data_IF_261748221891
#
_entry.id   IF_261748221891
#
_cell.length_a   1.000
_cell.length_b   1.000
_cell.length_c   1.000
_cell.angle_alpha   90.00
_cell.angle_beta   90.00
_cell.angle_gamma   90.00
#
_symmetry.space_group_name_H-M   'P 1'
#
loop_
_entity.id
_entity.type
_entity.pdbx_description
1 polymer ?
#
# COMPACT_ATOMS: atom_id res chain seq x y z
N UNK A 1 -0.19 -19.22 4.24
CA UNK A 1 0.71 -18.18 3.09
C UNK A 1 1.55 -17.58 3.98
N UNK A 2 3.17 -17.21 3.94
CA UNK A 2 4.08 -16.56 4.35
C UNK A 2 4.07 -15.68 4.45
N UNK A 3 4.09 -14.67 5.66
CA UNK A 3 4.02 -13.32 5.50
C UNK A 3 5.57 -12.52 5.31
N UNK A 4 5.42 -11.82 4.49
CA UNK A 4 6.74 -10.95 4.11
C UNK A 4 7.19 -9.94 5.38
N UNK A 5 6.29 -9.35 5.87
CA UNK A 5 6.26 -8.69 7.46
C UNK A 5 6.25 -9.28 8.76
N UNK A 6 6.34 -10.12 9.02
CA UNK A 6 6.22 -11.33 10.08
C UNK A 6 6.06 -10.50 11.37
N UNK A 7 6.46 -9.37 11.75
CA UNK A 7 6.16 -8.93 12.90
C UNK A 7 5.05 -8.04 12.48
N UNK A 8 4.74 -7.52 11.31
CA UNK A 8 3.32 -6.65 11.27
C UNK A 8 2.20 -7.36 11.37
N UNK A 9 2.57 -8.72 10.55
CA UNK A 9 1.02 -9.74 10.85
C UNK A 9 0.98 -9.89 11.85
N UNK A 10 1.75 -10.36 12.66
CA UNK A 10 1.64 -11.00 14.35
C UNK A 10 1.26 -9.54 15.24
N UNK A 11 0.06 -8.85 14.82
CA UNK A 11 -0.23 -8.24 15.28
C UNK A 11 -0.72 -6.63 15.73
N UNK A 12 1.41 -6.39 15.63
CA UNK A 12 1.92 -4.66 15.17
C UNK A 12 1.15 -3.69 14.14
N UNK A 13 0.73 -4.36 13.05
CA UNK A 13 -0.21 -3.50 12.03
C UNK A 13 -1.04 -3.03 12.26
N UNK A 14 -1.88 -3.69 13.21
CA UNK A 14 -3.51 -3.42 13.88
C UNK A 14 -3.12 -1.69 14.96
N UNK A 15 -1.95 -2.11 15.28
CA UNK A 15 -1.67 -0.81 16.32
C UNK A 15 -1.69 0.74 15.86
N UNK A 16 -1.19 0.44 14.44
CA UNK A 16 -0.72 2.19 13.93
C UNK A 16 -2.48 2.31 13.44
N UNK A 17 -2.46 4.27 13.63
CA UNK A 17 -3.06 4.32 12.89
C UNK A 17 -3.47 4.32 11.32
N UNK A 18 -4.48 4.76 10.56
CA UNK A 18 -5.06 4.59 9.39
C UNK A 18 -3.98 5.65 8.46
N UNK A 19 -3.07 6.38 9.55
CA UNK A 19 -2.72 7.22 8.22
C UNK A 19 -1.14 6.77 7.98
N UNK A 20 -0.47 6.00 9.18
CA UNK A 20 0.66 4.61 9.29
C UNK A 20 0.39 3.94 8.39
N UNK A 21 -0.66 3.20 8.51
CA UNK A 21 -0.76 2.28 7.93
C UNK A 21 -0.68 2.59 5.74
N UNK A 22 -1.63 3.61 5.76
CA UNK A 22 -2.03 3.78 4.13
C UNK A 22 -0.22 4.53 4.07
N UNK A 23 0.70 5.42 5.09
CA UNK A 23 2.04 5.52 4.89
C UNK A 23 2.31 4.85 4.46
N UNK A 24 2.78 3.57 5.26
CA UNK A 24 3.36 2.48 4.64
C UNK A 24 3.37 1.45 3.45
N UNK A 25 2.07 1.74 3.26
CA UNK A 25 1.49 0.94 1.67
C UNK A 25 2.29 1.22 0.84
N UNK A 26 2.04 3.22 1.08
CA UNK A 26 2.39 4.14 -0.36
C UNK A 26 3.94 3.62 -0.05
N UNK A 27 4.65 3.81 0.27
CA UNK A 27 6.12 3.52 0.20
C UNK A 27 6.63 2.12 -0.29
N UNK A 28 5.64 1.37 -0.54
CA UNK A 28 6.24 -0.40 -1.58
C UNK A 28 5.50 0.30 -2.62
N UNK A 29 4.27 0.81 -2.94
CA UNK A 29 3.73 1.36 -4.10
C UNK A 29 4.99 1.79 -4.40
N UNK A 30 5.28 3.04 -4.06
CA UNK A 30 6.60 4.05 -4.48
C UNK A 30 7.96 3.05 -5.41
N UNK A 31 7.88 2.01 -4.70
CA UNK A 31 9.14 1.19 -4.60
C UNK A 31 9.03 0.53 -5.85
N UNK A 32 7.33 -0.06 -6.42
CA UNK A 32 7.00 -1.07 -7.37
C UNK A 32 7.25 0.10 -8.43
N UNK A 33 6.65 1.31 -8.22
CA UNK A 33 6.77 2.04 -9.50
C UNK A 33 7.92 2.60 -10.02
N UNK A 34 8.80 2.85 -8.83
CA UNK A 34 10.40 3.33 -9.04
C UNK A 34 11.58 2.22 -9.90
N UNK A 35 10.73 0.84 -9.38
CA UNK A 35 11.77 -0.19 -10.14
C UNK A 35 10.77 -0.98 -11.62
N UNK A 36 9.60 -0.53 -11.57
CA UNK A 36 9.13 -0.63 -13.15
C UNK A 36 9.43 0.42 -14.09
N UNK A 37 9.36 1.60 -14.09
CA UNK A 37 10.70 2.41 -14.61
C UNK A 37 11.78 2.02 -15.02
N UNK A 38 12.30 1.48 -13.82
CA UNK A 38 13.86 1.24 -14.30
C UNK A 38 13.78 -0.35 -15.24
N UNK A 39 13.04 -0.66 -15.73
CA UNK A 39 12.31 -1.75 -16.21
C UNK A 39 13.11 -3.30 -15.11
N UNK A 40 13.48 -3.35 -14.20
CA UNK A 40 13.70 -4.03 -13.08
C UNK A 40 12.43 -4.64 -12.22
N UNK A 41 11.65 -5.75 -12.94
CA UNK A 41 10.29 -5.96 -12.83
C UNK A 41 10.27 -7.32 -11.61
N UNK A 42 11.24 -7.79 -11.31
CA UNK A 42 11.20 -8.69 -10.35
C UNK A 42 10.97 -7.95 -9.18
N UNK A 43 12.02 -6.43 -8.90
CA UNK A 43 11.97 -5.68 -7.36
C UNK A 43 10.71 -4.90 -7.72
N UNK A 44 10.47 -4.92 -8.62
CA UNK A 44 8.81 -3.80 -8.95
C UNK A 44 7.17 -4.82 -8.11
N UNK A 45 8.05 -6.19 -8.99
CA UNK A 45 6.46 -7.41 -8.46
C UNK A 45 6.75 -7.75 -6.83
N UNK A 46 8.19 -7.71 -6.47
CA UNK A 46 8.58 -7.79 -4.95
C UNK A 46 7.84 -6.72 -4.13
N UNK A 47 8.32 -5.10 -4.73
CA UNK A 47 7.61 -4.27 -3.67
C UNK A 47 5.92 -4.75 -4.22
N UNK A 48 5.38 -4.74 -5.29
CA UNK A 48 3.87 -4.98 -5.19
C UNK A 48 3.50 -5.82 -4.39
N UNK A 49 3.96 -7.16 -4.32
CA UNK A 49 3.37 -8.07 -3.40
C UNK A 49 3.75 -7.77 -2.29
N UNK A 50 4.88 -7.01 -1.75
CA UNK A 50 4.61 -6.08 -0.37
C UNK A 50 3.55 -5.17 0.16
N UNK A 51 2.99 -4.84 -0.90
CA UNK A 51 2.21 -3.33 -0.86
C UNK A 51 0.95 -4.04 -0.74
N UNK A 52 0.55 -5.02 -1.42
CA UNK A 52 -0.52 -6.25 -1.79
C UNK A 52 -1.25 -6.87 -0.12
N UNK A 53 0.21 -7.63 0.40
CA UNK A 53 -0.03 -8.02 1.91
C UNK A 53 -0.73 -6.99 3.08
N UNK A 54 0.53 -5.34 2.87
CA UNK A 54 -0.16 -4.71 3.66
C UNK A 54 -1.12 -4.44 3.72
N UNK A 55 -2.06 -4.13 2.28
CA UNK A 55 -3.41 -3.96 2.12
C UNK A 55 -4.18 -4.69 2.73
N UNK A 56 -4.03 -6.29 2.57
CA UNK A 56 -4.57 -7.41 3.16
C UNK A 56 -4.61 -7.06 4.93
N UNK A 57 -3.22 -6.35 5.64
CA UNK A 57 -2.99 -6.54 7.07
C UNK A 57 -4.11 -5.25 7.30
N UNK A 58 -4.54 -4.62 6.39
CA UNK A 58 -5.34 -3.11 6.04
C UNK A 58 -6.74 -3.28 6.44
N UNK A 59 -7.07 -4.47 4.95
CA UNK A 59 -8.69 -4.76 5.67
C UNK A 59 -8.88 -5.49 6.74
N UNK A 60 -8.03 -6.20 7.37
CA UNK A 60 -8.48 -7.21 8.58
C UNK A 60 -8.39 -6.40 10.02
N UNK A 61 -7.14 -5.34 10.06
CA UNK A 61 -7.44 -4.16 10.88
C UNK A 61 -8.23 -2.91 10.98
N UNK A 62 -8.67 -2.63 9.88
CA UNK A 62 -10.05 -1.87 9.90
C UNK A 62 -11.41 -2.49 9.69
N UNK A 63 -11.32 -3.97 9.46
CA UNK A 63 -12.58 -4.46 9.73
C UNK A 63 -13.53 -4.13 10.69
N UNK A 64 -15.27 -3.58 10.58
CA UNK A 64 -15.90 -2.97 11.36
C UNK A 64 -15.29 -1.96 12.02
N UNK A 65 -14.31 -1.24 11.25
CA UNK A 65 -14.18 0.24 12.02
C UNK A 65 -14.21 1.33 10.86
N UNK A 66 -14.45 0.75 9.37
CA UNK A 66 -14.48 1.49 8.06
C UNK A 66 -14.90 0.86 6.77
N UNK A 67 -15.60 1.18 5.92
CA UNK A 67 -15.67 0.40 4.64
C UNK A 67 -14.58 0.14 4.10
N UNK A 68 -14.48 -1.48 3.98
CA UNK A 68 -13.87 -1.60 3.61
C UNK A 68 -13.34 -2.02 1.88
N UNK A 69 -14.99 -1.82 1.15
CA UNK A 69 -14.78 -1.25 -0.26
C UNK A 69 -13.78 -0.68 -0.62
N UNK A 70 -13.14 0.31 -0.33
CA UNK A 70 -12.14 1.26 -0.87
C UNK A 70 -10.67 0.77 -0.62
N UNK A 71 -10.46 -0.24 0.25
CA UNK A 71 -9.33 -0.99 0.66
C UNK A 71 -9.13 -1.71 -0.68
N UNK A 72 -10.31 -2.78 -0.66
CA UNK A 72 -10.27 -3.65 -1.85
C UNK A 72 -10.82 -3.34 -3.07
N UNK A 73 -10.92 -1.88 -3.74
CA UNK A 73 -11.00 -1.37 -4.63
C UNK A 73 -9.45 -0.87 -5.03
N UNK A 74 -8.80 -0.21 -3.99
CA UNK A 74 -7.28 -0.06 -3.93
C UNK A 74 -6.34 -1.26 -4.01
N UNK A 75 -6.72 -2.43 -3.96
CA UNK A 75 -5.81 -3.50 -4.22
C UNK A 75 -5.90 -3.72 -5.57
N UNK A 76 -7.39 -3.97 -5.87
CA UNK A 76 -7.78 -4.51 -7.27
C UNK A 76 -6.54 -3.41 -8.48
N UNK A 77 -7.03 -1.99 -8.01
CA UNK A 77 -6.51 -1.50 -8.50
C UNK A 77 -4.86 -0.99 -8.63
N UNK A 78 -4.04 -2.03 -7.87
CA UNK A 78 -2.84 -1.46 -7.87
C UNK A 78 -2.13 -3.17 -7.85
N UNK A 79 -2.93 -4.21 -8.20
CA UNK A 79 -2.79 -5.20 -8.97
C UNK A 79 -3.01 -5.20 -10.41
N UNK A 80 -4.06 -4.75 -10.90
CA UNK A 80 -3.83 -4.31 -11.98
C UNK A 80 -2.35 -3.09 -12.52
N UNK A 81 -2.24 -2.12 -12.04
CA UNK A 81 -1.40 -1.08 -12.64
C UNK A 81 0.02 -2.18 -12.53
N UNK A 82 0.19 -2.86 -11.42
CA UNK A 82 1.85 -3.09 -10.76
C UNK A 82 1.90 -4.24 -11.63
N UNK A 83 1.23 -5.13 -11.93
CA UNK A 83 1.24 -6.76 -12.05
C UNK A 83 0.11 -7.05 -13.27
N UNK A 84 -0.51 -5.96 -13.42
CA UNK A 84 -1.55 -6.17 -15.24
C UNK A 84 -1.01 -5.95 -15.79
N UNK A 85 -2.15 -5.65 -16.81
CA UNK A 85 -2.00 -5.27 -18.00
C UNK A 85 -2.05 -3.40 -17.53
N UNK A 86 -3.05 -3.01 -17.05
CA UNK A 86 -3.50 -1.86 -16.65
C UNK A 86 -4.43 -1.20 -17.76
N UNK A 87 -5.64 -2.08 -17.42
CA UNK A 87 -6.73 -1.99 -17.78
C UNK A 87 -7.40 -0.73 -17.48
N UNK A 88 -6.88 -0.32 -16.23
CA UNK A 88 -7.85 1.07 -16.01
C UNK A 88 -6.62 2.64 -15.94
N UNK A 89 -5.81 2.01 -16.55
CA UNK A 89 -5.13 3.26 -17.28
C UNK A 89 -4.20 4.02 -16.16
N UNK A 90 -4.41 3.49 -14.55
CA UNK A 90 -3.26 4.12 -13.87
C UNK A 90 -2.29 4.56 -13.74
N UNK A 91 -1.64 5.93 -13.77
CA UNK A 91 -0.54 6.24 -13.25
C UNK A 91 0.47 6.61 -12.35
N UNK A 92 1.43 7.23 -12.50
CA UNK A 92 2.41 7.48 -10.90
C UNK A 92 1.18 8.46 -9.82
N UNK A 93 -0.13 9.56 -10.77
CA UNK A 93 -0.81 10.53 -9.64
C UNK A 93 -1.37 9.20 -8.57
N UNK A 94 -1.57 8.23 -8.62
CA UNK A 94 -2.33 7.20 -7.52
C UNK A 94 -1.42 7.65 -6.16
N UNK A 95 -0.26 7.86 -6.53
CA UNK A 95 0.77 8.57 -5.19
C UNK A 95 0.21 9.58 -4.62
N UNK A 96 -0.55 10.36 -4.82
CA UNK A 96 -1.08 11.33 -4.35
C UNK A 96 -2.09 11.14 -3.03
N UNK A 97 -2.48 9.74 -3.04
CA UNK A 97 -3.39 9.21 -2.29
C UNK A 97 -2.93 9.09 -1.14
N UNK A 98 -1.48 8.64 -1.32
CA UNK A 98 -0.78 7.96 -0.21
C UNK A 98 0.40 9.29 0.20
N UNK A 99 0.44 10.10 -0.29
CA UNK A 99 0.84 10.91 -0.47
C UNK A 99 0.00 11.98 0.63
N UNK A 100 -1.09 11.88 1.12
CA UNK A 100 -2.46 12.98 1.45
C UNK A 100 -1.67 12.20 3.52
N UNK A 101 -1.13 11.39 3.45
CA UNK A 101 -1.37 10.63 4.29
C UNK A 101 0.17 10.32 5.30
N UNK A 102 1.40 10.48 4.26
CA UNK A 102 2.06 11.10 4.61
C UNK A 102 2.49 12.36 5.54
N UNK A 103 1.68 13.60 4.85
CA UNK A 103 1.75 14.46 4.93
C UNK A 103 0.92 15.04 5.98
N UNK A 104 -0.03 14.28 6.65
CA UNK A 104 -0.72 14.24 7.67
C UNK A 104 0.46 13.70 8.96
N UNK A 105 1.03 12.74 8.71
CA UNK A 105 1.64 12.04 9.70
C UNK A 105 2.90 13.13 10.08
N UNK A 106 3.60 14.13 8.68
CA UNK A 106 4.66 15.03 8.90
C UNK A 106 4.10 15.87 10.17
N UNK A 107 2.78 16.36 9.76
CA UNK A 107 1.97 17.28 10.64
C UNK A 107 1.45 16.75 11.94
N UNK A 108 1.71 15.70 12.27
CA UNK A 108 1.58 15.16 13.60
C UNK A 108 2.79 15.41 14.72
N UNK A 109 4.17 15.13 13.97
CA UNK A 109 5.12 14.99 14.21
C UNK A 109 6.10 16.40 15.00
N UNK A 110 5.12 17.51 14.33
CA UNK A 110 5.90 18.70 14.20
C UNK A 110 4.95 19.60 14.90
N UNK A 111 4.26 18.90 15.96
CA UNK A 111 3.52 19.68 16.96
C UNK A 111 4.33 18.53 18.45
#
# INVERSE_FOLDING_TARGET
>A
MSYMHKDLANGKWKTLSLAEQMSNIGSEVYRAIKFKKKNNFEYSKNAAYRALELIDLTILAQYKKHSIKEFTRLREVLCDYLLGDNEYNTDESIMKYFDSFAYILAKRKGK
#
